data_IF_140266274779
#
_entry.id   IF_140266274779
#
_cell.length_a   1.000
_cell.length_b   1.000
_cell.length_c   1.000
_cell.angle_alpha   90.00
_cell.angle_beta   90.00
_cell.angle_gamma   90.00
#
_symmetry.space_group_name_H-M   'P 1'
#
loop_
_entity.id
_entity.type
_entity.pdbx_description
1 polymer ?
#
# COMPACT_ATOMS: atom_id res chain seq x y z
N UNK A 1 -10.41 19.63 -7.72
CA UNK A 1 -10.83 19.01 -6.17
C UNK A 1 -9.60 18.68 -5.58
N UNK A 2 -9.55 18.90 -4.37
CA UNK A 2 -8.72 18.67 -3.47
C UNK A 2 -9.29 17.89 -2.42
N UNK A 3 -9.68 16.17 -2.87
CA UNK A 3 -9.49 15.26 -1.79
C UNK A 3 -8.04 15.56 -0.43
N UNK A 4 -9.07 15.78 0.48
CA UNK A 4 -8.33 15.64 1.63
C UNK A 4 -8.23 14.02 1.90
N UNK A 5 -7.48 13.30 1.50
CA UNK A 5 -6.99 12.72 1.43
C UNK A 5 -6.40 12.10 3.33
N UNK A 6 -7.20 11.13 3.76
CA UNK A 6 -6.60 11.50 5.30
C UNK A 6 -5.79 10.03 5.65
N UNK A 7 -5.37 9.86 6.81
CA UNK A 7 -4.03 9.55 7.17
C UNK A 7 -4.88 8.07 7.60
N UNK A 8 -3.94 7.29 7.67
CA UNK A 8 -4.55 5.71 8.44
C UNK A 8 -4.92 6.00 9.83
N UNK A 9 -6.10 5.18 9.56
CA UNK A 9 -6.49 4.95 10.91
C UNK A 9 -5.82 3.76 11.50
N UNK A 10 -5.85 3.89 13.43
CA UNK A 10 -5.41 3.01 14.47
C UNK A 10 -5.81 1.35 13.97
N UNK A 11 -7.30 1.06 13.74
CA UNK A 11 -7.90 0.32 13.91
C UNK A 11 -7.75 -0.38 12.19
N UNK A 12 -7.01 0.31 11.15
CA UNK A 12 -7.07 0.09 9.66
C UNK A 12 -6.02 -1.02 9.48
N UNK A 13 -6.65 -1.98 9.15
CA UNK A 13 -5.85 -3.11 8.75
C UNK A 13 -5.18 -3.53 7.10
N UNK A 14 -6.13 -3.17 6.23
CA UNK A 14 -5.60 -3.62 5.06
C UNK A 14 -6.72 -1.85 3.92
N UNK A 15 -5.96 -1.40 2.92
CA UNK A 15 -6.77 -0.81 2.22
C UNK A 15 -6.84 -1.64 0.29
N UNK A 16 -7.76 -1.76 0.28
CA UNK A 16 -8.02 -2.50 -1.18
C UNK A 16 -8.68 -1.43 -2.69
N UNK A 17 -8.03 -1.21 -3.29
CA UNK A 17 -8.56 -0.58 -4.52
C UNK A 17 -9.50 -1.30 -4.80
N UNK A 18 -10.74 -1.14 -4.65
CA UNK A 18 -12.26 -2.23 -5.83
C UNK A 18 -12.15 -1.43 -6.86
N UNK A 19 -12.00 -2.10 -7.78
CA UNK A 19 -12.39 -2.22 -9.32
C UNK A 19 -13.76 -3.14 -9.04
N UNK A 20 -14.62 -2.28 -8.72
CA UNK A 20 -16.18 -2.56 -9.20
C UNK A 20 -16.54 -2.41 -10.16
N UNK A 21 -16.61 -3.41 -11.47
CA UNK A 21 -16.89 -3.37 -12.56
C UNK A 21 -18.28 -2.49 -13.05
N UNK A 22 -18.35 -1.18 -12.83
CA UNK A 22 -19.08 -0.46 -13.58
C UNK A 22 -18.84 -0.10 -14.32
N UNK A 23 -19.75 -0.01 -15.64
CA UNK A 23 -19.27 0.68 -16.82
C UNK A 23 -18.65 1.63 -17.41
N UNK A 24 -17.62 1.12 -18.02
CA UNK A 24 -16.94 2.03 -19.11
C UNK A 24 -15.99 3.59 -18.68
N UNK A 25 -14.96 3.03 -17.94
CA UNK A 25 -14.24 3.84 -17.80
C UNK A 25 -13.30 3.37 -15.97
N UNK A 26 -12.01 3.20 -16.43
CA UNK A 26 -11.27 3.16 -15.05
C UNK A 26 -10.76 4.14 -14.07
N UNK A 27 -11.96 4.35 -13.56
CA UNK A 27 -12.16 5.22 -12.44
C UNK A 27 -11.06 4.78 -11.43
N UNK A 28 -9.97 5.11 -11.19
CA UNK A 28 -9.25 4.99 -9.84
C UNK A 28 -10.16 5.61 -8.91
N UNK A 29 -10.14 4.32 -8.12
CA UNK A 29 -11.43 4.85 -6.91
C UNK A 29 -10.32 5.65 -6.09
N UNK A 30 -11.60 6.17 -5.32
CA UNK A 30 -10.78 6.95 -4.44
C UNK A 30 -10.09 6.44 -3.13
N UNK A 31 -10.15 4.77 -3.17
CA UNK A 31 -8.70 4.42 -2.62
C UNK A 31 -7.85 4.20 -2.95
N UNK A 32 -7.12 4.02 -4.35
CA UNK A 32 -6.56 3.74 -4.92
C UNK A 32 -5.54 5.05 -4.72
N UNK A 33 -6.20 6.37 -4.77
CA UNK A 33 -5.45 7.78 -5.18
C UNK A 33 -5.56 8.02 -3.21
N UNK A 34 -5.78 7.39 -2.52
CA UNK A 34 -5.51 7.48 -1.17
C UNK A 34 -4.57 6.95 -1.05
N UNK A 35 -3.79 5.42 -1.01
CA UNK A 35 -2.97 4.80 -1.18
C UNK A 35 -1.80 5.15 -2.13
N UNK A 36 -1.95 5.83 -2.98
CA UNK A 36 -0.67 6.43 -3.60
C UNK A 36 -0.70 7.64 -2.71
N UNK A 37 -1.53 8.77 -2.65
CA UNK A 37 -0.99 9.62 -1.36
C UNK A 37 -0.39 9.11 -0.09
N UNK A 38 -0.81 8.06 0.14
CA UNK A 38 -0.08 7.24 1.40
C UNK A 38 1.36 7.60 1.54
N UNK A 39 1.93 6.46 0.42
CA UNK A 39 3.08 5.44 0.16
C UNK A 39 3.76 7.06 -0.74
N UNK A 40 3.33 8.44 -1.01
CA UNK A 40 3.84 9.04 -1.70
C UNK A 40 4.79 10.38 -0.73
N UNK A 41 3.80 10.46 0.65
CA UNK A 41 3.65 11.54 1.49
C UNK A 41 3.76 11.09 2.78
N UNK A 42 3.28 10.16 3.30
CA UNK A 42 3.11 9.75 4.68
C UNK A 42 4.09 8.58 5.25
N UNK A 43 4.15 7.44 4.32
CA UNK A 43 4.90 6.41 4.12
C UNK A 43 6.13 6.36 4.28
N UNK A 44 7.43 5.97 4.85
CA UNK A 44 8.75 6.00 4.54
C UNK A 44 9.02 4.11 3.81
N UNK A 45 9.54 4.51 2.79
CA UNK A 45 10.12 3.32 2.20
C UNK A 45 11.36 2.50 2.93
N UNK A 46 10.82 1.56 3.03
CA UNK A 46 11.54 0.45 3.73
C UNK A 46 12.65 -0.80 2.79
N UNK A 47 11.94 -1.21 2.01
CA UNK A 47 12.39 -2.60 0.88
C UNK A 47 11.57 -2.48 -0.09
N UNK A 48 11.64 -3.02 -1.29
CA UNK A 48 11.44 -3.16 -2.42
C UNK A 48 12.05 -4.87 -2.54
N UNK A 49 10.36 -5.73 -3.25
CA UNK A 49 10.41 -7.29 -3.73
C UNK A 49 10.16 -7.54 -5.18
N UNK A 50 10.63 -8.50 -5.33
CA UNK A 50 9.89 -8.60 -6.60
C UNK A 50 10.35 -8.24 -8.04
N UNK A 51 11.15 -7.53 -7.97
CA UNK A 51 11.43 -6.34 -9.10
C UNK A 51 10.76 -5.39 -9.13
N UNK A 52 9.87 -4.49 -7.61
CA UNK A 52 9.02 -3.59 -7.82
C UNK A 52 7.48 -3.77 -7.66
N UNK A 53 7.18 -5.04 -7.45
CA UNK A 53 5.95 -5.72 -7.57
C UNK A 53 5.60 -5.68 -5.79
N UNK A 54 6.19 -5.91 -5.31
CA UNK A 54 5.94 -5.48 -3.91
C UNK A 54 6.70 -4.33 -3.27
N UNK A 55 6.48 -3.75 -2.16
CA UNK A 55 7.12 -2.24 -1.63
C UNK A 55 6.52 -2.42 -0.23
N UNK A 56 7.58 -2.36 0.47
CA UNK A 56 7.54 -2.32 1.84
C UNK A 56 7.75 -0.85 2.74
N UNK A 57 6.40 -0.88 3.68
CA UNK A 57 6.64 0.96 3.98
C UNK A 57 6.73 0.61 5.41
N UNK A 58 7.04 1.67 6.35
CA UNK A 58 6.50 2.27 7.82
C UNK A 58 6.28 3.42 7.92
N UNK A 59 4.93 2.94 8.76
CA UNK A 59 4.21 4.46 9.04
C UNK A 59 5.58 4.63 10.36
N UNK A 60 5.68 6.45 10.02
CA UNK A 60 6.67 7.25 11.08
C UNK A 60 5.92 7.45 12.68
N UNK A 61 4.51 7.37 12.39
CA UNK A 61 3.90 7.88 13.11
C UNK A 61 3.35 6.63 14.70
N UNK A 62 3.65 5.49 14.17
CA UNK A 62 3.33 4.54 15.04
C UNK A 62 4.26 3.07 14.84
N UNK A 63 5.35 3.21 13.75
CA UNK A 63 5.69 1.83 13.34
C UNK A 63 5.08 1.02 12.60
N UNK A 64 3.94 0.70 12.46
CA UNK A 64 3.34 -0.54 11.46
C UNK A 64 4.10 -0.72 10.61
N UNK A 65 4.09 -1.42 9.88
CA UNK A 65 4.76 -1.83 8.71
C UNK A 65 3.27 -1.97 7.07
N UNK A 66 3.26 -1.51 6.22
CA UNK A 66 2.75 -1.79 5.24
C UNK A 66 3.00 -2.27 4.12
N UNK A 67 2.92 -3.68 3.51
CA UNK A 67 2.63 -4.00 2.68
C UNK A 67 2.37 -2.87 0.99
N UNK A 68 2.51 -2.81 0.01
CA UNK A 68 2.31 -2.27 -1.38
C UNK A 68 2.03 -3.56 -2.25
N UNK A 69 1.19 -3.86 -2.92
CA UNK A 69 1.16 -4.91 -3.58
C UNK A 69 0.02 -4.43 -5.20
N UNK A 70 0.40 -5.13 -6.24
CA UNK A 70 -0.34 -4.84 -7.37
C UNK A 70 -0.71 -6.33 -7.59
N UNK A 71 -1.83 -6.79 -7.07
CA UNK A 71 -2.57 -8.21 -7.32
C UNK A 71 -2.97 -8.62 -8.50
N UNK A 72 -3.21 -7.51 -9.54
CA UNK A 72 -2.88 -7.94 -11.32
C UNK A 72 -2.07 -7.06 -11.92
N UNK A 73 -0.99 -7.52 -11.82
CA UNK A 73 0.41 -6.50 -12.59
C UNK A 73 0.29 -7.24 -13.65
N UNK A 74 -0.49 -8.27 -13.92
CA UNK A 74 -0.28 -8.55 -15.45
C UNK A 74 -1.31 -8.28 -16.24
N UNK A 75 -2.16 -6.71 -16.82
CA UNK A 75 -2.64 -6.07 -17.31
C UNK A 75 -1.59 -4.91 -17.52
N UNK A 76 -1.92 -4.33 -18.91
CA UNK A 76 -1.20 -3.21 -19.06
C UNK A 76 -1.09 -2.07 -18.78
N UNK A 77 -1.84 -1.79 -16.84
CA UNK A 77 -2.47 -0.65 -16.81
C UNK A 77 -2.36 -0.95 -15.23
N UNK A 78 -1.11 -1.95 -14.71
CA UNK A 78 -1.57 -2.14 -12.91
C UNK A 78 -2.48 -1.97 -12.30
N UNK A 79 -3.38 -3.03 -12.25
CA UNK A 79 -4.27 -3.45 -11.50
C UNK A 79 -4.51 -2.43 -10.29
N UNK A 80 -5.58 -2.83 -9.65
CA UNK A 80 -5.64 -2.45 -7.85
C UNK A 80 -4.26 -2.29 -7.62
N UNK A 81 -4.21 -1.05 -6.92
CA UNK A 81 -3.20 -1.51 -5.56
C UNK A 81 -3.85 -1.65 -4.59
N UNK A 82 -2.51 -2.55 -3.82
CA UNK A 82 -3.10 -3.02 -2.36
C UNK A 82 -2.52 -2.74 -1.16
N UNK A 83 -2.89 -1.90 -0.52
CA UNK A 83 -1.82 -1.65 0.91
C UNK A 83 -2.45 -2.38 2.21
N UNK A 84 -1.58 -3.25 2.51
CA UNK A 84 -2.01 -3.79 3.57
C UNK A 84 -1.18 -3.94 4.83
N UNK A 85 -1.10 -4.13 6.33
CA UNK A 85 -0.65 -4.09 7.46
C UNK A 85 0.09 -5.26 7.23
N UNK A 86 1.32 -5.25 7.23
CA UNK A 86 2.32 -6.68 7.93
C UNK A 86 2.49 -6.75 8.87
N UNK A 87 3.02 -8.40 9.51
CA UNK A 87 4.31 -8.20 10.78
C UNK A 87 5.25 -8.12 10.61
N UNK A 88 5.76 -8.07 11.48
CA UNK A 88 7.75 -8.02 11.25
C UNK A 88 7.92 -9.19 10.94
N UNK A 89 7.40 -10.48 11.40
CA UNK A 89 7.72 -11.62 10.67
C UNK A 89 7.87 -11.94 9.44
N UNK A 90 6.52 -11.53 8.91
CA UNK A 90 5.81 -11.17 7.55
C UNK A 90 7.09 -10.61 6.57
N UNK A 91 7.59 -8.96 7.35
CA UNK A 91 8.31 -7.91 6.72
C UNK A 91 9.75 -9.25 6.45
N UNK A 92 9.84 -9.87 7.79
CA UNK A 92 11.60 -10.25 8.22
C UNK A 92 11.30 -11.59 6.72
N UNK A 93 10.25 -12.42 6.40
CA UNK A 93 9.93 -13.81 5.87
C UNK A 93 10.27 -12.77 3.97
N UNK A 94 9.17 -11.62 3.90
CA UNK A 94 9.02 -11.33 1.85
C UNK A 94 10.10 -10.50 1.96
N UNK A 95 11.17 -9.64 2.78
CA UNK A 95 12.15 -8.72 2.32
C UNK A 95 13.37 -8.76 3.21
N UNK A 96 13.38 -9.83 3.98
CA UNK A 96 14.53 -10.03 4.59
C UNK A 96 14.83 -9.16 6.03
N UNK A 97 13.77 -7.84 5.79
CA UNK A 97 14.40 -6.41 6.95
C UNK A 97 13.37 -6.95 8.32
N UNK A 98 14.22 -7.55 9.57
CA UNK A 98 13.87 -6.73 10.47
C UNK A 98 13.45 -5.51 11.01
N UNK A 99 12.61 -5.01 10.76
CA UNK A 99 12.47 -4.00 11.51
C UNK A 99 13.16 -3.74 12.78
N UNK A 100 14.03 -3.21 13.70
CA UNK A 100 14.67 -3.12 14.52
C UNK A 100 13.34 -2.21 15.21
N UNK A 101 13.09 -2.54 16.51
CA UNK A 101 12.11 -1.60 17.20
C UNK A 101 13.15 -0.55 17.84
N UNK A 102 12.45 0.60 17.64
CA UNK A 102 13.62 1.81 18.33
C UNK A 102 14.27 1.62 19.81
#
# INVERSE_FOLDING_TARGET
MTSAFHDLAPDEQALVGSWTAAVAGSVHDEVDRRILWLVSRRLTPLAVAEGGWRQLYRDPRDGRLWELTFPHGSLHGGGPRRLAMITREEATEKYGVCAAAP
#
